data_IF_478140209866
#
_entry.id   IF_478140209866
#
_cell.length_a   1.000
_cell.length_b   1.000
_cell.length_c   1.000
_cell.angle_alpha   90.00
_cell.angle_beta   90.00
_cell.angle_gamma   90.00
#
_symmetry.space_group_name_H-M   'P 1'
#
loop_
_entity.id
_entity.type
_entity.pdbx_description
1 polymer ?
#
# COMPACT_ATOMS: atom_id res chain seq x y z
N UNK A 1 -16.13 8.78 -1.18
CA UNK A 1 -17.18 7.75 -2.03
C UNK A 1 -17.90 6.61 -1.25
N UNK A 2 -19.11 6.00 -1.36
CA UNK A 2 -19.79 5.35 -1.12
C UNK A 2 -19.68 4.13 -1.76
N UNK A 3 -19.67 2.65 -1.54
CA UNK A 3 -19.49 1.60 -1.74
C UNK A 3 -20.68 0.73 -1.33
N UNK A 4 -21.44 0.14 -1.86
CA UNK A 4 -22.65 -0.87 -1.65
C UNK A 4 -21.56 -2.65 -1.46
N UNK A 5 -21.95 -3.02 -0.62
CA UNK A 5 -20.58 -4.24 -0.29
C UNK A 5 -21.98 -5.57 0.14
N UNK A 6 -22.02 -6.74 -0.38
CA UNK A 6 -22.39 -7.89 0.28
C UNK A 6 -21.61 -8.50 1.63
N UNK A 7 -22.62 -8.36 3.31
CA UNK A 7 -21.33 -8.94 4.22
C UNK A 7 -22.12 -9.93 4.75
N UNK A 8 -22.06 -11.25 4.78
CA UNK A 8 -22.72 -12.38 6.06
C UNK A 8 -22.69 -12.06 6.97
N UNK A 9 -24.20 -12.10 7.44
CA UNK A 9 -24.76 -11.51 8.32
C UNK A 9 -24.26 -12.25 9.94
N UNK A 10 -23.50 -13.22 10.02
CA UNK A 10 -23.00 -13.76 10.52
C UNK A 10 -21.50 -12.63 11.38
N UNK A 11 -20.96 -11.99 10.11
CA UNK A 11 -19.52 -11.03 10.31
C UNK A 11 -20.35 -10.05 10.49
N UNK A 12 -21.49 -9.53 10.13
CA UNK A 12 -21.98 -8.32 10.36
C UNK A 12 -22.23 -8.24 12.33
N UNK A 13 -22.87 -9.19 13.30
CA UNK A 13 -22.65 -9.40 14.13
C UNK A 13 -21.08 -9.77 15.13
N UNK A 14 -20.82 -10.51 14.17
CA UNK A 14 -19.07 -9.59 14.83
C UNK A 14 -18.46 -8.46 15.16
N UNK A 15 -18.68 -7.53 13.83
CA UNK A 15 -18.28 -6.26 13.92
C UNK A 15 -19.42 -5.22 14.27
N UNK A 16 -20.48 -5.90 14.92
CA UNK A 16 -21.45 -5.00 15.95
C UNK A 16 -20.83 -5.11 17.65
N UNK A 17 -20.83 -6.21 17.78
CA UNK A 17 -19.93 -7.09 19.18
C UNK A 17 -18.56 -6.03 19.25
N UNK A 18 -17.59 -6.29 18.16
CA UNK A 18 -16.49 -5.01 18.03
C UNK A 18 -16.55 -3.94 18.14
N UNK A 19 -17.68 -3.46 17.56
CA UNK A 19 -17.90 -2.15 17.23
C UNK A 19 -18.57 -1.40 19.27
N UNK A 20 -19.34 -2.37 19.32
CA UNK A 20 -19.29 -1.99 21.53
C UNK A 20 -17.87 -1.94 22.12
N UNK A 21 -17.75 -3.42 21.80
CA UNK A 21 -16.50 -3.66 22.94
C UNK A 21 -15.36 -1.92 22.82
N UNK A 22 -15.22 -2.06 21.00
CA UNK A 22 -14.20 -0.41 20.80
C UNK A 22 -14.66 0.84 21.23
N UNK A 23 -15.71 1.06 21.58
CA UNK A 23 -16.71 2.28 21.27
C UNK A 23 -16.69 3.30 20.48
N UNK A 24 -16.90 2.96 19.41
CA UNK A 24 -16.11 2.99 17.50
C UNK A 24 -17.16 2.68 16.87
N UNK A 25 -18.03 3.21 15.50
CA UNK A 25 -18.84 2.88 14.61
C UNK A 25 -18.75 1.94 14.13
N UNK A 26 -19.35 0.84 13.13
CA UNK A 26 -18.79 0.00 12.28
C UNK A 26 -18.39 0.56 11.45
N UNK A 27 -18.41 1.65 11.06
CA UNK A 27 -17.90 2.33 9.48
C UNK A 27 -16.36 2.81 9.77
N UNK A 28 -15.85 3.08 11.19
CA UNK A 28 -14.77 3.48 11.45
C UNK A 28 -13.89 2.07 11.55
N UNK A 29 -14.40 1.10 12.01
CA UNK A 29 -13.76 -0.47 11.49
C UNK A 29 -13.36 -0.74 10.36
N UNK A 30 -14.50 -0.67 9.31
CA UNK A 30 -14.29 -0.76 8.30
C UNK A 30 -12.95 -0.70 7.43
N UNK A 31 -13.60 1.42 7.71
CA UNK A 31 -12.73 1.91 7.14
C UNK A 31 -10.67 1.33 7.72
N UNK A 32 -10.32 1.40 9.08
CA UNK A 32 -9.47 1.22 9.31
C UNK A 32 -9.00 -0.27 8.73
N UNK A 33 -9.57 -1.53 8.71
CA UNK A 33 -9.39 -2.62 8.49
C UNK A 33 -9.09 -2.50 6.71
N UNK A 34 -9.49 -1.51 6.14
CA UNK A 34 -9.35 -1.19 4.66
C UNK A 34 -8.27 -0.70 4.32
N UNK A 35 -7.75 0.40 5.31
CA UNK A 35 -6.29 1.11 5.55
C UNK A 35 -5.18 0.14 5.51
N UNK A 36 -5.14 -0.41 6.62
CA UNK A 36 -4.38 -1.73 6.84
C UNK A 36 -4.29 -2.78 5.89
N UNK A 37 -5.71 -3.26 5.17
CA UNK A 37 -4.87 -4.02 3.83
C UNK A 37 -4.32 -3.66 2.64
N UNK A 38 -4.89 -2.19 2.55
CA UNK A 38 -3.72 -1.23 1.27
C UNK A 38 -2.88 -0.98 1.68
N UNK A 39 -2.50 -0.96 2.97
CA UNK A 39 -0.90 -0.39 3.24
C UNK A 39 -0.22 -1.71 3.19
N UNK A 40 -0.69 -2.83 3.68
CA UNK A 40 0.04 -4.35 3.20
C UNK A 40 0.31 -4.94 2.16
N UNK A 41 -0.80 -4.40 1.28
CA UNK A 41 -0.80 -4.43 -0.44
C UNK A 41 0.43 -3.80 -0.90
N UNK A 42 0.73 -2.25 -0.23
CA UNK A 42 1.70 -1.53 -0.97
C UNK A 42 3.10 -1.54 -0.50
N UNK A 43 3.52 -2.88 0.15
CA UNK A 43 4.62 -3.15 0.60
C UNK A 43 5.48 -4.22 -0.64
N UNK A 44 4.85 -4.26 -1.52
CA UNK A 44 5.06 -4.96 -2.71
C UNK A 44 6.03 -3.84 -3.56
N UNK A 45 6.91 -3.59 -3.65
CA UNK A 45 7.45 -2.79 -4.76
C UNK A 45 7.74 -1.58 -4.63
N UNK A 46 8.12 -0.77 -3.39
CA UNK A 46 8.39 -0.04 -3.39
C UNK A 46 9.87 0.14 -3.32
N UNK A 47 10.74 -0.86 -2.14
CA UNK A 47 11.78 -1.57 -2.38
C UNK A 47 12.51 -1.44 -3.73
N UNK A 48 11.67 -2.32 -4.81
CA UNK A 48 12.23 -2.70 -6.02
C UNK A 48 12.28 -1.36 -6.99
N UNK A 49 11.14 -0.41 -6.92
CA UNK A 49 10.99 0.58 -7.91
C UNK A 49 12.69 1.70 -7.21
N UNK A 50 13.07 1.73 -6.42
CA UNK A 50 14.14 2.16 -5.64
C UNK A 50 15.62 1.57 -6.24
N UNK A 51 15.59 0.12 -6.15
CA UNK A 51 16.11 -0.72 -6.77
C UNK A 51 16.86 -0.77 -7.97
N UNK A 52 15.87 -0.84 -8.70
CA UNK A 52 16.31 -0.47 -10.64
C UNK A 52 17.24 0.40 -10.88
N UNK A 53 17.65 1.25 -10.06
CA UNK A 53 18.69 2.19 -10.83
C UNK A 53 20.05 1.53 -9.93
N UNK A 54 20.01 0.84 -9.28
CA UNK A 54 20.98 0.39 -8.47
C UNK A 54 22.34 -0.44 -9.28
N UNK A 55 22.05 -0.63 -10.49
CA UNK A 55 22.89 -1.21 -11.43
C UNK A 55 23.03 -0.70 -12.42
N UNK A 56 23.00 0.87 -12.73
CA UNK A 56 23.16 1.21 -13.91
C UNK A 56 24.58 1.81 -13.77
N UNK A 57 25.03 2.22 -15.16
CA UNK A 57 26.56 3.00 -15.67
C UNK A 57 26.70 3.90 -14.98
N UNK A 58 27.41 4.56 -13.95
CA UNK A 58 27.49 5.83 -13.08
C UNK A 58 27.26 6.36 -14.13
N UNK A 59 27.02 7.62 -14.05
CA UNK A 59 26.30 8.86 -14.52
C UNK A 59 27.00 10.03 -15.30
N UNK A 60 28.25 10.08 -14.62
CA UNK A 60 29.87 11.09 -14.50
C UNK A 60 30.88 9.92 -15.47
N UNK A 61 31.00 8.64 -15.19
CA UNK A 61 31.87 7.74 -16.05
C UNK A 61 31.06 7.55 -17.33
N UNK A 62 30.24 7.34 -17.53
CA UNK A 62 29.26 7.50 -19.12
C UNK A 62 29.43 8.96 -19.66
N UNK A 63 29.17 9.99 -19.16
CA UNK A 63 29.36 11.36 -19.75
C UNK A 63 31.18 11.60 -20.11
N UNK A 64 31.73 11.45 -19.52
CA UNK A 64 33.31 11.26 -19.78
C UNK A 64 34.00 10.20 -20.55
N UNK A 65 32.91 9.09 -21.11
CA UNK A 65 33.37 8.39 -21.70
C UNK A 65 33.09 8.74 -23.43
N UNK A 66 31.83 9.45 -23.49
CA UNK A 66 31.03 9.56 -24.66
C UNK A 66 31.85 10.82 -24.82
N UNK A 67 33.18 11.83 -24.29
CA UNK A 67 33.34 12.47 -24.69
C UNK A 67 34.79 12.68 -24.97
N UNK A 68 35.55 11.49 -24.29
CA UNK A 68 36.61 10.36 -25.01
C UNK A 68 36.42 10.59 -26.44
N UNK A 69 35.62 10.29 -27.10
CA UNK A 69 35.20 9.85 -28.21
C UNK A 69 34.86 11.10 -29.27
N UNK A 70 35.18 12.32 -29.25
CA UNK A 70 35.03 13.27 -29.98
C UNK A 70 36.64 14.19 -30.03
#
# INVERSE_FOLDING_TARGET
>A
MRALVDIPDDMVEKLNALSREKGVSRASLIRAALSRLVDEAQTGDVDAAFGLWRGGEDGLAYQERMRTEW
#
